data_IF_419111600746
#
_entry.id   IF_419111600746
#
_cell.length_a   1.000
_cell.length_b   1.000
_cell.length_c   1.000
_cell.angle_alpha   90.00
_cell.angle_beta   90.00
_cell.angle_gamma   90.00
#
_symmetry.space_group_name_H-M   'P 1'
#
loop_
_entity.id
_entity.type
_entity.pdbx_description
1 polymer ?
#
# COMPACT_ATOMS: atom_id res chain seq x y z
N UNK A 1 43.56 20.66 6.23
CA UNK A 1 42.63 21.60 6.71
C UNK A 1 41.36 20.07 6.98
N UNK A 2 41.29 19.70 8.23
CA UNK A 2 39.90 18.34 8.38
C UNK A 2 38.63 19.74 8.59
N UNK A 3 37.95 19.51 7.48
CA UNK A 3 36.42 20.59 7.82
C UNK A 3 35.59 19.30 8.48
N UNK A 4 35.49 19.70 9.44
CA UNK A 4 34.55 18.81 10.75
C UNK A 4 32.69 19.19 11.01
N UNK A 5 32.33 19.64 9.75
CA UNK A 5 30.91 19.97 9.55
C UNK A 5 30.35 19.02 8.56
N UNK A 6 30.84 17.82 8.20
CA UNK A 6 30.20 16.59 7.61
C UNK A 6 28.96 16.45 8.44
N UNK A 7 28.85 15.81 9.61
CA UNK A 7 28.39 14.81 10.32
C UNK A 7 26.56 14.96 10.65
N UNK A 8 26.42 16.29 10.98
CA UNK A 8 25.12 16.92 11.28
C UNK A 8 24.41 16.72 9.70
N UNK A 9 24.79 17.17 9.23
CA UNK A 9 23.97 17.19 8.33
C UNK A 9 23.52 16.02 7.09
N UNK A 10 24.21 14.64 7.28
CA UNK A 10 23.87 13.56 6.88
C UNK A 10 22.79 12.92 7.82
N UNK A 11 23.11 12.87 9.26
CA UNK A 11 21.63 12.68 10.25
C UNK A 11 20.17 12.76 9.70
N UNK A 12 20.71 14.34 9.60
CA UNK A 12 19.08 14.91 9.04
C UNK A 12 18.02 14.44 7.76
N UNK A 13 18.72 14.04 6.99
CA UNK A 13 18.90 13.19 5.59
C UNK A 13 18.07 11.81 6.01
N UNK A 14 19.12 10.95 6.94
CA UNK A 14 18.71 9.77 7.01
C UNK A 14 17.72 9.65 8.00
N UNK A 15 17.57 10.98 9.21
CA UNK A 15 16.08 10.75 9.50
C UNK A 15 15.07 10.73 8.59
N UNK A 16 14.85 12.10 7.86
CA UNK A 16 13.97 12.40 6.98
C UNK A 16 13.87 11.44 6.10
N UNK A 17 14.20 10.92 5.31
CA UNK A 17 14.32 9.11 4.43
C UNK A 17 13.27 8.03 5.63
N UNK A 18 13.94 7.78 6.56
CA UNK A 18 13.19 7.15 6.95
C UNK A 18 12.18 7.66 7.81
N UNK A 19 11.62 8.40 7.69
CA UNK A 19 10.29 9.48 8.59
C UNK A 19 9.80 9.27 7.17
N UNK A 20 10.33 9.10 6.13
CA UNK A 20 9.18 9.38 4.45
C UNK A 20 8.80 8.07 4.21
N UNK A 21 9.74 6.83 4.31
CA UNK A 21 9.47 5.55 3.98
C UNK A 21 9.08 5.19 4.81
N UNK A 22 8.58 5.35 6.31
CA UNK A 22 7.39 5.16 7.43
C UNK A 22 6.41 5.51 7.21
N UNK A 23 6.24 6.59 6.59
CA UNK A 23 4.91 7.07 6.20
C UNK A 23 4.18 6.38 4.91
N UNK A 24 4.79 6.26 3.94
CA UNK A 24 4.64 5.75 2.48
C UNK A 24 4.24 4.27 3.03
N UNK A 25 5.08 3.49 3.71
CA UNK A 25 4.29 2.15 3.79
C UNK A 25 3.03 1.87 4.91
N UNK A 26 3.03 3.24 6.07
CA UNK A 26 1.85 2.88 6.95
C UNK A 26 0.39 2.91 5.51
N UNK A 27 1.01 4.48 4.90
CA UNK A 27 0.00 4.30 3.95
C UNK A 27 -0.50 3.62 3.08
N UNK A 28 0.40 3.04 2.15
CA UNK A 28 0.26 1.64 1.89
C UNK A 28 -0.65 0.48 2.30
N UNK A 29 0.20 -0.46 3.32
CA UNK A 29 -0.62 -0.80 4.48
C UNK A 29 -1.65 -0.55 5.03
N UNK A 30 -2.07 0.30 5.36
CA UNK A 30 -3.45 0.89 5.32
C UNK A 30 -4.49 0.95 4.47
N UNK A 31 -4.06 1.41 3.21
CA UNK A 31 -5.12 0.91 2.31
C UNK A 31 -5.26 -0.50 1.76
N UNK A 32 -4.62 -0.91 1.77
CA UNK A 32 -4.01 -2.48 1.94
C UNK A 32 -5.04 -3.07 2.46
N UNK A 33 -5.11 -2.75 3.88
CA UNK A 33 -5.95 -3.47 4.93
C UNK A 33 -7.31 -3.04 4.51
N UNK A 34 -7.52 -1.33 3.82
CA UNK A 34 -9.12 -1.57 3.87
C UNK A 34 -10.08 -1.73 2.44
N UNK A 35 -9.05 -2.52 1.56
CA UNK A 35 -9.44 -3.16 0.26
C UNK A 35 -10.23 -4.27 0.83
N UNK A 36 -9.12 -5.17 1.56
CA UNK A 36 -9.36 -6.96 1.72
C UNK A 36 -10.33 -6.45 2.54
N UNK A 37 -10.73 -5.61 3.32
CA UNK A 37 -11.87 -5.50 4.42
C UNK A 37 -12.96 -5.01 3.31
N UNK A 38 -12.98 -4.18 2.62
CA UNK A 38 -14.12 -4.27 1.50
C UNK A 38 -14.25 -5.43 0.90
N UNK A 39 -13.60 -5.84 0.62
CA UNK A 39 -13.74 -7.15 -0.34
C UNK A 39 -14.28 -8.26 0.42
N UNK A 40 -14.04 -8.27 1.71
CA UNK A 40 -14.88 -9.33 2.35
C UNK A 40 -16.12 -9.01 3.04
N UNK A 41 -16.41 -7.56 3.08
CA UNK A 41 -17.46 -6.95 3.42
C UNK A 41 -19.02 -7.70 1.99
N UNK A 42 -18.07 -7.09 1.32
CA UNK A 42 -18.82 -7.50 -0.35
C UNK A 42 -19.12 -8.97 -0.57
N UNK A 43 -18.06 -9.21 -0.67
CA UNK A 43 -18.23 -10.92 -1.19
C UNK A 43 -17.88 -12.30 0.15
N UNK A 44 -17.73 -12.09 1.05
CA UNK A 44 -17.51 -12.93 2.22
C UNK A 44 -16.55 -13.23 2.12
N UNK A 45 -15.76 -14.51 2.17
CA UNK A 45 -14.07 -15.06 2.18
C UNK A 45 -13.51 -14.81 1.15
N UNK A 46 -12.61 -14.16 1.20
CA UNK A 46 -11.45 -13.92 -0.15
C UNK A 46 -9.98 -15.03 0.10
N UNK A 47 -9.69 -15.22 -1.33
CA UNK A 47 -8.66 -15.97 -1.01
C UNK A 47 -7.10 -15.38 -0.21
N UNK A 48 -6.84 -16.36 0.09
CA UNK A 48 -5.34 -15.85 0.93
C UNK A 48 -4.59 -15.32 -0.33
N UNK A 49 -4.37 -16.52 -1.57
CA UNK A 49 -3.53 -15.48 -2.36
C UNK A 49 -3.57 -14.16 -2.48
N UNK A 50 -5.06 -13.64 -2.95
CA UNK A 50 -5.26 -12.76 -2.76
C UNK A 50 -4.85 -11.28 -2.32
N UNK A 51 -5.04 -11.40 -0.88
CA UNK A 51 -4.30 -10.97 -0.21
C UNK A 51 -2.90 -10.62 -0.17
N UNK A 52 -2.44 -11.34 -0.22
CA UNK A 52 -0.97 -11.64 -0.40
C UNK A 52 -0.52 -10.57 -1.86
N UNK A 53 -1.29 -11.25 -2.90
CA UNK A 53 -0.98 -9.90 -4.56
C UNK A 53 -0.91 -8.63 -3.75
N UNK A 54 -1.87 -8.03 -3.01
CA UNK A 54 -2.83 -6.60 -2.89
C UNK A 54 -1.59 -6.08 -1.70
N UNK A 55 -0.59 -6.88 -0.72
CA UNK A 55 0.18 -6.82 -0.20
C UNK A 55 1.83 -5.91 -0.68
N UNK A 56 1.77 -6.43 -1.84
CA UNK A 56 2.74 -5.97 -3.32
C UNK A 56 2.44 -4.74 -3.91
N UNK A 57 1.20 -4.68 -3.78
CA UNK A 57 0.89 -3.32 -4.78
C UNK A 57 0.91 -2.02 -4.22
N UNK A 58 1.14 -1.06 -5.36
CA UNK A 58 1.45 0.67 -5.14
C UNK A 58 0.21 1.26 -4.52
N UNK A 59 0.63 2.16 -4.09
CA UNK A 59 -0.83 2.81 -3.69
C UNK A 59 -1.49 3.42 -4.41
N UNK A 60 -1.15 4.05 -5.68
CA UNK A 60 -1.64 4.09 -6.70
C UNK A 60 -2.40 2.96 -7.08
N UNK A 61 -2.25 2.08 -7.31
CA UNK A 61 -2.81 0.69 -7.58
C UNK A 61 -3.95 0.19 -7.03
N UNK A 62 -3.63 0.22 -5.35
CA UNK A 62 -4.92 0.21 -4.19
C UNK A 62 -5.43 1.08 -4.30
N UNK A 63 -5.53 2.28 -5.02
CA UNK A 63 -6.84 3.40 -4.99
C UNK A 63 -7.39 2.89 -5.97
N UNK A 64 -6.87 2.74 -7.27
CA UNK A 64 -7.44 2.30 -8.12
C UNK A 64 -8.37 0.53 -8.25
N UNK A 65 -8.43 0.13 -7.45
CA UNK A 65 -8.56 -1.44 -7.15
C UNK A 65 -9.80 -1.19 -6.13
N UNK A 66 -9.71 0.20 -5.05
CA UNK A 66 -9.99 0.51 -4.40
C UNK A 66 -12.04 0.91 -5.18
N UNK A 67 -11.79 1.91 -6.23
CA UNK A 67 -13.21 2.31 -7.36
C UNK A 67 -13.51 1.18 -7.94
N UNK A 68 -12.34 -0.23 -8.58
CA UNK A 68 -12.98 -1.19 -8.94
C UNK A 68 -13.79 -2.67 -8.41
N UNK A 69 -13.60 -2.35 -6.73
CA UNK A 69 -13.95 -3.24 -5.75
C UNK A 69 -15.33 -2.52 -5.01
N UNK A 70 -15.81 -1.63 -5.02
CA UNK A 70 -17.42 -0.84 -5.25
C UNK A 70 -18.02 -0.65 -6.52
N UNK A 71 -17.42 -1.12 -7.77
CA UNK A 71 -18.31 -0.74 -9.00
C UNK A 71 -18.57 -2.61 -9.56
N UNK A 72 -17.67 -3.25 -8.91
CA UNK A 72 -17.92 -4.77 -10.02
C UNK A 72 -19.00 -5.33 -8.88
N UNK A 73 -19.86 -6.56 -9.43
CA UNK A 73 -21.20 -7.36 -8.28
C UNK A 73 -20.34 -8.40 -7.98
N UNK A 74 -19.61 -9.07 -8.19
CA UNK A 74 -18.79 -10.43 -7.54
C UNK A 74 -17.14 -10.59 -7.50
N UNK A 75 -16.67 -11.02 -7.09
CA UNK A 75 -15.45 -11.53 -6.63
C UNK A 75 -14.43 -11.61 -8.11
N UNK A 76 -15.45 -12.43 -8.45
CA UNK A 76 -14.69 -12.88 -10.08
C UNK A 76 -14.37 -11.89 -11.34
N UNK A 77 -15.24 -10.35 -10.94
CA UNK A 77 -15.63 -9.76 -12.13
C UNK A 77 -14.37 -8.92 -11.04
N UNK A 78 -13.90 -8.65 -9.62
CA UNK A 78 -12.72 -8.09 -9.61
C UNK A 78 -11.57 -8.74 -10.12
N UNK A 79 -11.89 -9.50 -9.59
CA UNK A 79 -9.98 -10.87 -10.25
C UNK A 79 -10.13 -10.59 -11.75
N UNK A 80 -11.04 -10.54 -12.73
CA UNK A 80 -11.10 -10.04 -13.92
C UNK A 80 -10.63 -9.23 -14.23
N UNK A 81 -10.34 -8.37 -13.91
CA UNK A 81 -10.36 -6.71 -13.61
C UNK A 81 -8.73 -6.51 -12.87
N UNK A 82 -8.46 -7.04 -12.09
CA UNK A 82 -6.81 -7.27 -11.51
C UNK A 82 -5.94 -7.68 -12.36
N UNK A 83 -6.14 -8.62 -13.61
CA UNK A 83 -5.41 -8.76 -14.45
C UNK A 83 -4.41 -7.82 -14.88
#
# INVERSE_FOLDING_TARGET
>A
MKHPLSNVHYNYYDEKIGLHQGIQQGIQQGMQRQLVRLLQRRFGEIPQELVVRLEGESVEKLESLMDTAIAVNSLDEFLQSYN
#
